data_IF_683576171150
#
_entry.id   IF_683576171150
#
_cell.length_a   1.000
_cell.length_b   1.000
_cell.length_c   1.000
_cell.angle_alpha   90.00
_cell.angle_beta   90.00
_cell.angle_gamma   90.00
#
_symmetry.space_group_name_H-M   'P 1'
#
loop_
_entity.id
_entity.type
_entity.pdbx_description
1 polymer ?
#
# COMPACT_ATOMS: atom_id res chain seq x y z
N UNK A 1 -15.16 -10.40 6.63
CA UNK A 1 -14.85 -10.41 5.14
C UNK A 1 -12.93 -9.55 5.42
N UNK A 2 -11.93 -10.34 4.94
CA UNK A 2 -10.82 -10.10 5.00
C UNK A 2 -9.92 -9.33 4.08
N UNK A 3 -9.66 -7.99 3.84
CA UNK A 3 -9.16 -7.04 2.97
C UNK A 3 -7.91 -6.97 2.92
N UNK A 4 -7.29 -6.42 1.89
CA UNK A 4 -5.60 -6.02 1.86
C UNK A 4 -5.56 -4.91 1.12
N UNK A 5 -5.34 -3.61 1.37
CA UNK A 5 -4.81 -2.67 0.36
C UNK A 5 -3.24 -2.65 0.17
N UNK A 6 -2.88 -2.15 -1.17
CA UNK A 6 -1.68 -1.89 -1.58
C UNK A 6 -1.04 -0.37 -1.58
N UNK A 7 -0.21 0.33 -1.02
CA UNK A 7 -0.19 1.42 -1.53
C UNK A 7 0.80 1.92 -2.04
N UNK A 8 0.46 2.14 -3.59
CA UNK A 8 1.36 2.43 -4.71
C UNK A 8 1.68 3.76 -5.12
N UNK A 9 3.74 3.98 -5.51
CA UNK A 9 3.77 5.25 -5.73
C UNK A 9 2.95 5.33 -7.40
N UNK A 10 2.52 6.71 -7.79
CA UNK A 10 1.81 6.92 -9.10
C UNK A 10 2.86 8.01 -9.67
N UNK A 11 3.04 8.47 -10.56
CA UNK A 11 3.45 9.72 -11.44
C UNK A 11 2.15 10.08 -12.36
N UNK A 12 1.50 11.17 -11.94
CA UNK A 12 0.56 11.89 -12.41
C UNK A 12 0.67 12.14 -14.25
N UNK A 13 0.00 12.18 -15.08
CA UNK A 13 0.35 12.49 -16.57
C UNK A 13 0.89 13.94 -16.38
N UNK A 14 0.61 14.92 -15.78
CA UNK A 14 1.02 16.64 -15.77
C UNK A 14 2.13 16.37 -14.98
N UNK A 15 2.58 15.49 -14.15
CA UNK A 15 4.09 15.43 -13.52
C UNK A 15 5.13 16.59 -14.18
N UNK A 16 5.86 17.69 -13.86
CA UNK A 16 6.50 18.62 -13.69
C UNK A 16 8.06 18.07 -14.37
N UNK A 17 8.63 17.02 -13.63
CA UNK A 17 9.35 16.17 -13.45
C UNK A 17 9.93 14.82 -13.54
N UNK A 18 8.84 13.85 -13.91
CA UNK A 18 9.11 12.82 -14.64
C UNK A 18 9.73 11.90 -14.46
N UNK A 19 11.12 12.27 -14.85
CA UNK A 19 12.55 11.53 -14.69
C UNK A 19 12.85 11.41 -13.36
N UNK A 20 12.53 12.85 -12.47
CA UNK A 20 13.00 12.65 -11.65
C UNK A 20 12.29 11.81 -10.19
N UNK A 21 10.89 11.52 -10.65
CA UNK A 21 10.05 11.15 -9.76
C UNK A 21 10.40 9.11 -10.36
N UNK A 22 10.81 9.01 -11.68
CA UNK A 22 11.20 7.76 -11.66
C UNK A 22 12.40 7.25 -11.00
N UNK A 23 13.28 8.24 -11.01
CA UNK A 23 14.82 8.20 -9.68
C UNK A 23 14.21 7.59 -8.73
N UNK A 24 13.58 8.43 -8.09
CA UNK A 24 12.72 8.17 -6.64
C UNK A 24 12.40 6.95 -6.33
N UNK A 25 11.63 6.55 -7.46
CA UNK A 25 11.13 5.15 -7.54
C UNK A 25 12.08 3.88 -7.80
N UNK A 26 12.87 3.86 -8.77
CA UNK A 26 13.58 3.31 -8.69
C UNK A 26 14.72 2.89 -7.42
N UNK A 27 14.95 4.55 -6.47
CA UNK A 27 16.24 4.06 -5.33
C UNK A 27 15.01 3.32 -4.31
N UNK A 28 13.78 3.76 -4.58
CA UNK A 28 12.98 2.80 -3.41
C UNK A 28 12.99 1.87 -3.52
N UNK A 29 12.71 1.23 -4.91
CA UNK A 29 12.90 -0.19 -5.46
C UNK A 29 13.91 -1.16 -4.82
N UNK A 30 15.30 -0.45 -4.67
CA UNK A 30 15.97 -1.45 -4.20
C UNK A 30 16.04 -2.14 -2.99
N UNK A 31 16.35 -3.53 -2.65
CA UNK A 31 16.07 -4.09 -1.92
C UNK A 31 16.77 -3.73 -0.52
N UNK A 32 17.84 -3.64 -0.45
CA UNK A 32 18.24 -2.78 1.17
C UNK A 32 17.79 -1.72 1.39
N UNK A 33 17.12 -0.65 0.45
CA UNK A 33 16.23 0.36 0.64
C UNK A 33 14.70 -0.10 1.38
N UNK A 34 14.07 -1.11 0.09
CA UNK A 34 12.85 -1.87 0.89
C UNK A 34 13.06 -2.22 1.96
N UNK A 35 14.11 -3.04 2.03
CA UNK A 35 14.02 -3.92 3.68
C UNK A 35 13.84 -3.00 5.01
N UNK A 36 14.77 -1.55 4.62
CA UNK A 36 15.02 -0.84 5.94
C UNK A 36 13.45 0.13 5.93
N UNK A 37 12.72 0.28 4.74
CA UNK A 37 11.61 1.16 4.86
C UNK A 37 10.56 -0.24 5.79
N UNK A 38 10.51 -1.41 5.49
CA UNK A 38 9.87 -2.38 6.03
C UNK A 38 10.36 -2.58 7.38
N UNK A 39 11.41 -2.33 7.91
CA UNK A 39 11.86 -2.59 9.41
C UNK A 39 11.31 -1.11 10.23
N UNK A 40 11.28 -0.18 9.49
CA UNK A 40 11.23 1.08 10.34
C UNK A 40 9.67 1.47 10.53
N UNK A 41 8.65 0.49 9.04
CA UNK A 41 7.39 1.37 9.35
C UNK A 41 6.69 -0.39 9.49
N UNK A 42 6.95 -1.37 9.48
CA UNK A 42 6.36 -2.69 10.00
C UNK A 42 5.67 -2.60 8.99
N UNK A 43 5.96 -2.48 7.70
CA UNK A 43 4.71 -3.01 6.77
C UNK A 43 5.27 -3.91 5.78
N UNK A 44 4.73 -4.68 5.01
CA UNK A 44 5.08 -5.77 4.32
C UNK A 44 5.81 -4.49 2.45
N UNK A 45 6.17 -5.34 1.94
CA UNK A 45 6.98 -4.55 0.82
C UNK A 45 6.75 -5.67 -0.60
N UNK A 46 6.53 -5.05 -1.51
CA UNK A 46 6.35 -5.86 -2.54
C UNK A 46 7.50 -6.40 -3.81
N UNK A 47 8.98 -6.19 -2.55
CA UNK A 47 10.05 -6.58 -3.46
C UNK A 47 10.59 -8.03 -2.71
N UNK A 48 10.71 -9.30 -3.72
CA UNK A 48 11.01 -10.21 -3.17
C UNK A 48 12.53 -9.98 -2.84
N UNK A 49 13.16 -9.87 -3.28
CA UNK A 49 14.61 -9.26 -3.57
C UNK A 49 14.72 -8.97 -1.83
N UNK A 50 13.84 -8.00 -1.01
CA UNK A 50 14.22 -7.63 -0.06
C UNK A 50 14.04 -8.48 1.03
N UNK A 51 13.12 -9.41 1.02
CA UNK A 51 13.18 -10.17 1.95
C UNK A 51 14.16 -11.03 2.94
N UNK A 52 15.22 -11.38 2.03
CA UNK A 52 16.12 -11.39 2.81
C UNK A 52 16.72 -10.59 3.94
N UNK A 53 16.45 -9.76 3.67
CA UNK A 53 17.14 -8.69 4.33
C UNK A 53 16.15 -7.59 5.14
N UNK A 54 15.19 -8.28 5.46
CA UNK A 54 14.42 -7.66 6.52
C UNK A 54 14.24 -8.92 7.75
N UNK A 55 13.84 -8.04 9.02
CA UNK A 55 14.31 -8.64 10.43
C UNK A 55 13.23 -9.91 10.42
N UNK A 56 13.60 -10.79 11.32
CA UNK A 56 12.55 -11.76 11.46
C UNK A 56 11.76 -11.83 12.26
N UNK A 57 11.95 -10.55 12.69
CA UNK A 57 10.48 -9.89 14.11
C UNK A 57 9.56 -9.56 13.38
N UNK A 58 9.60 -8.55 11.98
CA UNK A 58 8.81 -8.03 11.38
C UNK A 58 7.65 -9.38 9.44
N UNK A 59 9.36 -10.13 9.46
CA UNK A 59 8.88 -11.48 8.15
C UNK A 59 8.01 -12.33 9.30
N UNK A 60 8.34 -12.92 10.36
CA UNK A 60 7.20 -13.49 11.35
C UNK A 60 6.46 -13.40 11.85
N UNK A 61 6.11 -11.79 11.64
CA UNK A 61 4.83 -11.67 12.29
C UNK A 61 3.77 -11.47 11.28
N UNK A 62 2.39 -12.49 11.61
CA UNK A 62 1.37 -12.87 10.39
C UNK A 62 0.66 -11.36 10.25
N UNK A 63 0.62 -10.21 11.29
CA UNK A 63 -0.09 -9.52 10.61
C UNK A 63 0.70 -8.47 9.48
N UNK A 64 1.64 -8.85 9.14
CA UNK A 64 2.64 -7.87 8.35
C UNK A 64 2.81 -9.06 7.24
N UNK A 65 3.24 -10.12 7.49
CA UNK A 65 3.39 -10.90 6.01
C UNK A 65 2.54 -12.44 6.70
N UNK A 66 1.34 -12.43 5.94
CA UNK A 66 0.29 -13.31 6.52
C UNK A 66 0.82 -14.65 6.02
N UNK A 67 0.86 -15.82 6.31
CA UNK A 67 0.47 -17.10 5.79
C UNK A 67 -0.58 -17.26 4.35
N UNK A 68 0.03 -18.03 3.29
CA UNK A 68 -0.25 -18.37 1.87
C UNK A 68 -1.68 -18.64 1.70
N UNK A 69 -2.03 -19.39 2.84
CA UNK A 69 -3.10 -19.79 3.12
C UNK A 69 -4.52 -18.35 3.36
N UNK A 70 -3.87 -17.70 4.62
CA UNK A 70 -4.66 -16.41 4.41
C UNK A 70 -4.79 -15.43 3.23
N UNK A 71 -3.82 -15.52 2.97
CA UNK A 71 -3.32 -14.52 1.41
C UNK A 71 -4.23 -14.96 0.58
N UNK A 72 -4.84 -16.58 -0.01
CA UNK A 72 -6.11 -16.89 -0.92
C UNK A 72 -6.87 -16.36 -0.57
N UNK A 73 -7.37 -16.14 0.81
CA UNK A 73 -8.90 -15.55 1.04
C UNK A 73 -8.88 -13.66 1.22
N UNK A 74 -7.96 -13.26 1.25
CA UNK A 74 -7.65 -11.57 1.12
C UNK A 74 -8.33 -11.16 -0.47
N UNK A 75 -9.53 -10.59 -0.55
CA UNK A 75 -9.87 -9.73 -1.41
C UNK A 75 -9.13 -8.13 -1.78
N UNK A 76 -8.79 -7.89 -3.02
CA UNK A 76 -8.29 -6.42 -2.73
C UNK A 76 -9.46 -5.71 -2.81
N UNK A 77 -9.05 -3.97 -2.65
CA UNK A 77 -10.05 -3.55 -2.06
C UNK A 77 -10.28 -2.70 -3.58
N UNK A 78 -11.51 -2.65 -3.99
CA UNK A 78 -11.77 -2.45 -5.46
C UNK A 78 -12.39 -0.89 -5.86
N UNK A 79 -12.35 -0.16 -7.01
CA UNK A 79 -12.95 1.19 -6.51
C UNK A 79 -14.01 1.34 -6.80
N UNK A 80 -15.11 1.87 -5.64
CA UNK A 80 -16.51 1.86 -5.85
C UNK A 80 -16.73 2.68 -7.02
N UNK A 81 -18.44 1.96 -7.76
CA UNK A 81 -19.32 2.80 -8.35
C UNK A 81 -18.99 4.24 -8.00
N UNK A 82 -19.12 5.33 -9.33
CA UNK A 82 -19.22 6.68 -9.20
C UNK A 82 -20.60 7.43 -8.36
N UNK A 83 -21.62 6.50 -8.39
CA UNK A 83 -22.74 6.47 -7.68
C UNK A 83 -22.61 6.40 -6.26
N UNK A 84 -22.09 5.46 -5.70
CA UNK A 84 -21.70 5.04 -4.53
C UNK A 84 -20.90 5.71 -3.65
N UNK A 85 -19.88 6.53 -4.17
CA UNK A 85 -18.56 7.73 -4.65
C UNK A 85 -19.76 8.75 -3.92
N UNK A 86 -20.03 9.16 -4.69
CA UNK A 86 -21.38 10.22 -4.48
C UNK A 86 -21.81 10.54 -2.96
N UNK A 87 -22.66 8.82 -2.97
CA UNK A 87 -23.54 8.94 -1.97
C UNK A 87 -23.05 9.17 -0.37
N UNK A 88 -21.44 8.19 -0.70
CA UNK A 88 -20.56 8.24 0.43
C UNK A 88 -19.84 9.74 0.79
N UNK A 89 -19.78 10.32 -0.24
CA UNK A 89 -19.20 11.89 0.11
C UNK A 89 -20.32 12.70 0.98
N UNK A 90 -21.71 12.75 0.09
CA UNK A 90 -22.57 13.11 0.70
C UNK A 90 -22.74 13.19 2.15
N UNK A 91 -22.78 11.59 2.78
CA UNK A 91 -23.15 11.01 3.39
C UNK A 91 -21.59 11.52 4.96
N UNK A 92 -21.05 11.44 4.62
CA UNK A 92 -19.51 11.63 4.91
C UNK A 92 -19.72 13.39 5.62
N UNK A 93 -19.93 14.35 4.30
CA UNK A 93 -20.26 15.82 4.30
C UNK A 93 -21.21 15.87 5.42
N UNK A 94 -22.46 15.28 5.25
CA UNK A 94 -23.37 15.52 7.18
C UNK A 94 -22.59 14.83 7.82
N UNK A 95 -22.58 13.84 8.27
CA UNK A 95 -21.90 13.71 9.48
C UNK A 95 -20.48 14.74 10.33
N UNK A 96 -19.86 15.47 8.90
CA UNK A 96 -18.93 16.55 9.54
C UNK A 96 -19.59 17.79 9.61
N UNK A 97 -20.86 17.77 9.02
CA UNK A 97 -21.21 19.66 9.15
C UNK A 97 -22.77 19.28 9.95
N UNK A 98 -22.68 18.31 10.48
CA UNK A 98 -24.38 17.87 10.94
C UNK A 98 -25.43 18.55 10.37
N UNK A 99 -25.38 18.61 9.28
CA UNK A 99 -26.37 18.65 8.41
C UNK A 99 -27.20 17.27 7.45
#
# INVERSE_FOLDING_TARGET
>A
MLFRSFDQFAIPKDAKHPKNAHLFINYMLRPDVAAKNSNFIQYANGNSASKSLIDASVTGNPNVYPPDELMKKLVPDLPESPDFNRLLTRSWTRVKTGQ
#
